data_IF_302364440765
#
_entry.id   IF_302364440765
#
_cell.length_a   1.000
_cell.length_b   1.000
_cell.length_c   1.000
_cell.angle_alpha   90.00
_cell.angle_beta   90.00
_cell.angle_gamma   90.00
#
_symmetry.space_group_name_H-M   'P 1'
#
loop_
_entity.id
_entity.type
_entity.pdbx_description
1 polymer ?
#
# COMPACT_ATOMS: atom_id res chain seq x y z
N UNK A 1 -6.31 -13.95 1.38
CA UNK A 1 -7.55 -15.43 0.56
C UNK A 1 -8.49 -14.55 -0.79
N UNK A 2 -8.31 -13.06 -0.28
CA UNK A 2 -9.02 -12.51 -1.18
C UNK A 2 -8.25 -12.17 -2.69
N UNK A 3 -7.00 -11.93 -2.40
CA UNK A 3 -6.03 -11.84 -3.60
C UNK A 3 -6.23 -13.19 -4.85
N UNK A 4 -6.27 -14.25 -3.83
CA UNK A 4 -5.92 -15.73 -4.59
C UNK A 4 -7.06 -15.87 -5.48
N UNK A 5 -8.57 -15.96 -4.94
CA UNK A 5 -9.50 -15.75 -5.59
C UNK A 5 -9.62 -15.04 -6.93
N UNK A 6 -9.16 -13.65 -7.02
CA UNK A 6 -9.13 -12.78 -7.85
C UNK A 6 -8.41 -13.03 -9.12
N UNK A 7 -6.78 -13.71 -8.60
CA UNK A 7 -6.12 -14.04 -9.43
C UNK A 7 -6.93 -15.69 -10.42
N UNK A 8 -7.61 -17.01 -9.20
CA UNK A 8 -8.69 -17.64 -9.62
C UNK A 8 -9.43 -17.13 -11.15
N UNK A 9 -9.99 -15.95 -11.19
CA UNK A 9 -11.33 -15.53 -10.96
C UNK A 9 -11.04 -15.12 -12.78
N UNK A 10 -10.09 -14.45 -12.65
CA UNK A 10 -9.45 -13.80 -13.86
C UNK A 10 -8.54 -14.47 -15.13
N UNK A 11 -8.21 -15.94 -14.76
CA UNK A 11 -7.60 -17.40 -15.10
C UNK A 11 -8.46 -17.80 -15.61
N UNK A 12 -9.43 -18.07 -14.74
CA UNK A 12 -10.73 -18.92 -15.51
C UNK A 12 -11.63 -18.44 -16.76
N UNK A 13 -11.81 -16.22 -16.35
CA UNK A 13 -12.75 -15.71 -17.16
C UNK A 13 -11.74 -15.73 -18.36
N UNK A 14 -10.37 -15.89 -18.67
CA UNK A 14 -9.67 -15.68 -19.68
C UNK A 14 -9.39 -17.19 -20.57
N UNK A 15 -9.45 -18.21 -19.81
CA UNK A 15 -9.87 -19.62 -19.53
C UNK A 15 -11.44 -19.62 -21.12
N UNK A 16 -12.32 -19.05 -20.48
CA UNK A 16 -13.33 -19.29 -21.06
C UNK A 16 -13.72 -18.35 -21.89
N UNK A 17 -12.76 -17.04 -21.83
CA UNK A 17 -12.79 -16.29 -23.18
C UNK A 17 -12.33 -16.86 -24.86
N UNK A 18 -11.01 -17.41 -24.40
CA UNK A 18 -10.29 -18.43 -25.20
C UNK A 18 -10.75 -19.82 -26.40
N UNK A 19 -11.54 -20.43 -24.96
CA UNK A 19 -12.11 -21.51 -25.63
C UNK A 19 -13.18 -21.23 -25.97
N UNK A 20 -14.04 -20.67 -25.97
CA UNK A 20 -15.55 -19.99 -26.09
C UNK A 20 -15.54 -19.31 -27.30
N UNK A 21 -14.57 -17.78 -27.48
CA UNK A 21 -14.45 -17.04 -28.25
C UNK A 21 -14.04 -17.42 -29.47
N UNK A 22 -12.07 -17.62 -29.22
CA UNK A 22 -11.42 -17.86 -30.09
C UNK A 22 -10.69 -19.09 -30.64
N UNK A 23 -10.94 -20.03 -30.10
CA UNK A 23 -11.44 -21.45 -30.96
C UNK A 23 -12.31 -21.66 -31.61
N UNK A 24 -13.37 -21.20 -31.46
CA UNK A 24 -14.38 -21.11 -32.47
C UNK A 24 -14.44 -20.53 -33.79
N UNK A 25 -13.97 -19.59 -33.49
CA UNK A 25 -13.22 -18.39 -35.08
C UNK A 25 -12.08 -18.90 -35.59
N UNK A 26 -11.14 -19.55 -34.95
CA UNK A 26 -10.12 -20.01 -35.63
C UNK A 26 -9.45 -21.71 -35.54
N UNK A 27 -10.97 -21.97 -36.53
CA UNK A 27 -10.73 -23.65 -37.27
C UNK A 27 -10.13 -23.40 -38.12
N UNK A 28 -8.58 -23.07 -38.44
CA UNK A 28 -7.79 -23.56 -39.21
C UNK A 28 -7.81 -24.90 -39.41
N UNK A 29 -8.47 -24.98 -40.92
CA UNK A 29 -8.84 -26.45 -41.29
C UNK A 29 -7.45 -27.13 -41.76
N UNK A 30 -6.90 -27.66 -41.08
CA UNK A 30 -5.32 -28.72 -41.37
C UNK A 30 -5.49 -29.69 -41.43
N UNK A 31 -4.92 -30.29 -42.74
CA UNK A 31 -4.95 -31.56 -43.19
C UNK A 31 -4.00 -33.01 -42.43
N UNK A 32 -3.65 -32.21 -41.11
CA UNK A 32 -2.58 -33.23 -40.52
C UNK A 32 -3.39 -34.30 -39.35
N UNK A 33 -4.58 -33.86 -39.29
CA UNK A 33 -5.51 -35.29 -39.09
C UNK A 33 -5.30 -36.74 -39.56
N UNK A 34 -4.70 -36.24 -40.77
CA UNK A 34 -4.37 -37.57 -41.91
C UNK A 34 -3.03 -38.15 -41.34
N UNK A 35 -2.32 -37.62 -40.25
CA UNK A 35 -1.16 -38.75 -39.98
C UNK A 35 -1.05 -39.19 -39.16
N UNK A 36 -0.87 -40.90 -38.98
CA UNK A 36 -0.82 -41.76 -38.21
C UNK A 36 0.32 -41.32 -37.00
N UNK A 37 0.17 -41.03 -36.22
CA UNK A 37 1.11 -40.57 -35.11
C UNK A 37 2.37 -41.66 -34.30
N UNK A 38 3.37 -41.93 -35.13
CA UNK A 38 4.22 -42.23 -34.27
C UNK A 38 4.81 -42.50 -33.15
N UNK A 39 4.89 -42.59 -32.12
CA UNK A 39 6.05 -42.40 -30.58
C UNK A 39 7.14 -41.48 -31.19
N UNK A 40 7.05 -40.46 -30.55
CA UNK A 40 8.53 -39.94 -30.78
C UNK A 40 8.14 -38.10 -31.90
N UNK A 41 6.93 -37.86 -32.35
CA UNK A 41 6.55 -37.24 -33.47
C UNK A 41 5.91 -36.25 -32.75
N UNK A 42 7.20 -35.01 -32.34
CA UNK A 42 7.20 -33.70 -31.59
C UNK A 42 6.09 -32.47 -32.48
N UNK A 43 6.15 -32.53 -33.77
CA UNK A 43 5.28 -31.72 -34.64
C UNK A 43 3.76 -31.89 -34.26
N UNK A 44 3.18 -32.93 -33.27
CA UNK A 44 1.76 -33.18 -33.07
C UNK A 44 1.76 -31.87 -31.89
N UNK A 45 2.57 -31.59 -31.46
CA UNK A 45 2.44 -30.80 -30.22
C UNK A 45 2.25 -29.19 -30.91
N UNK A 46 0.88 -28.33 -30.83
CA UNK A 46 0.55 -27.66 -30.74
C UNK A 46 0.50 -26.62 -30.09
N UNK A 47 1.36 -25.45 -30.23
CA UNK A 47 1.68 -24.31 -28.78
C UNK A 47 0.41 -23.65 -29.09
N UNK A 48 -0.36 -23.38 -27.63
CA UNK A 48 -1.34 -22.37 -28.01
C UNK A 48 -1.44 -20.94 -28.03
N UNK A 49 -0.86 -20.04 -28.86
CA UNK A 49 0.07 -18.82 -28.77
C UNK A 49 -0.73 -17.75 -28.20
N UNK A 50 -2.12 -17.49 -27.85
CA UNK A 50 -3.14 -17.05 -28.04
C UNK A 50 -3.76 -17.29 -26.29
N UNK A 51 -3.38 -18.76 -26.37
CA UNK A 51 -3.31 -18.42 -24.34
C UNK A 51 -2.16 -18.42 -24.13
N UNK A 52 -1.22 -18.41 -23.86
CA UNK A 52 0.20 -17.64 -24.07
C UNK A 52 0.73 -16.61 -23.66
N UNK A 53 -0.61 -15.63 -25.15
CA UNK A 53 -0.15 -14.28 -25.08
C UNK A 53 -1.39 -13.60 -24.22
N UNK A 54 -2.63 -13.85 -23.72
CA UNK A 54 -3.49 -13.77 -22.72
C UNK A 54 -2.95 -13.92 -21.46
N UNK A 55 -2.16 -15.05 -21.29
CA UNK A 55 -1.51 -15.06 -19.74
C UNK A 55 -0.77 -14.38 -19.32
N UNK A 56 0.37 -13.83 -20.12
CA UNK A 56 1.27 -12.63 -20.21
C UNK A 56 0.48 -11.43 -19.95
N UNK A 57 -0.61 -11.55 -20.54
CA UNK A 57 -1.27 -9.80 -20.77
C UNK A 57 -1.79 -10.23 -19.17
N UNK A 58 -2.66 -10.91 -19.15
CA UNK A 58 -3.27 -10.73 -17.36
C UNK A 58 -1.81 -10.65 -16.36
N UNK A 59 -0.84 -11.36 -16.33
CA UNK A 59 -0.04 -11.06 -15.26
C UNK A 59 0.52 -9.47 -15.36
N UNK A 60 0.51 -8.82 -16.41
CA UNK A 60 0.66 -7.34 -17.22
C UNK A 60 -0.40 -6.43 -15.95
N UNK A 61 -1.52 -6.37 -16.14
CA UNK A 61 -2.48 -6.08 -15.75
C UNK A 61 -2.51 -6.97 -14.30
N UNK A 62 -2.39 -7.66 -13.36
CA UNK A 62 -2.18 -7.56 -12.47
C UNK A 62 -0.73 -7.12 -11.92
N UNK A 63 0.08 -6.72 -12.20
CA UNK A 63 1.43 -6.07 -11.91
C UNK A 63 0.95 -4.99 -11.99
N UNK A 64 0.03 -4.35 -13.30
CA UNK A 64 -0.07 -2.76 -12.90
C UNK A 64 -1.65 -2.22 -12.01
N UNK A 65 -2.28 -3.21 -11.80
CA UNK A 65 -3.33 -3.41 -10.44
C UNK A 65 -2.57 -3.10 -9.25
N UNK A 66 -1.74 -3.47 -8.48
CA UNK A 66 -0.81 -3.79 -7.27
C UNK A 66 -0.10 -2.75 -7.32
N UNK A 67 0.24 -2.32 -8.01
CA UNK A 67 1.50 -1.33 -8.11
C UNK A 67 0.76 0.01 -8.18
N UNK A 68 -0.09 0.14 -8.41
CA UNK A 68 -0.60 1.70 -8.64
C UNK A 68 -0.65 2.27 -10.26
N UNK A 69 -0.10 1.75 -11.23
CA UNK A 69 0.34 1.57 -12.54
C UNK A 69 -0.91 2.63 -13.29
N UNK A 70 -0.35 3.53 -13.91
CA UNK A 70 -1.26 4.51 -14.45
C UNK A 70 -1.71 3.73 -15.90
N UNK A 71 -1.02 2.82 -16.53
CA UNK A 71 -1.26 1.85 -17.31
C UNK A 71 -3.02 0.85 -17.49
N UNK A 72 -3.10 0.71 -16.06
CA UNK A 72 -4.55 -0.22 -15.66
C UNK A 72 -5.48 0.85 -15.07
N UNK A 73 -6.60 0.88 -15.41
CA UNK A 73 -7.94 1.53 -14.78
C UNK A 73 -8.30 1.15 -13.80
N UNK A 74 -7.90 0.01 -12.73
CA UNK A 74 -8.50 -0.75 -12.14
C UNK A 74 -6.99 -1.49 -11.23
N UNK A 75 -7.47 -0.21 -10.44
CA UNK A 75 -6.45 -0.53 -8.75
C UNK A 75 -7.33 -1.70 -7.40
N UNK A 76 -5.78 -1.90 -7.43
CA UNK A 76 -5.81 -2.06 -5.72
C UNK A 76 -6.20 -0.90 -4.73
N UNK A 77 -6.69 -0.75 -3.37
CA UNK A 77 -6.90 0.41 -2.81
C UNK A 77 -5.57 0.73 -2.21
N UNK A 78 -5.26 1.74 -2.79
CA UNK A 78 -3.82 2.75 -2.37
C UNK A 78 -3.87 2.78 -0.70
N UNK A 79 -2.72 3.36 -0.20
CA UNK A 79 -2.45 3.69 0.95
C UNK A 79 -3.26 4.47 1.54
N UNK A 80 -4.08 4.89 2.45
CA UNK A 80 -4.38 5.99 2.78
C UNK A 80 -3.33 7.54 2.72
N UNK A 81 -3.65 8.27 1.80
CA UNK A 81 -3.20 9.91 1.88
C UNK A 81 -4.48 10.69 1.91
N UNK A 82 -4.06 11.90 2.60
CA UNK A 82 -4.57 12.74 3.22
C UNK A 82 -4.79 13.68 4.64
N UNK A 83 -5.88 14.25 5.64
CA UNK A 83 -5.75 14.56 6.48
C UNK A 83 -6.49 13.76 7.35
N UNK A 84 -6.18 12.90 9.01
CA UNK A 84 -6.72 12.69 9.65
C UNK A 84 -6.69 12.94 10.63
N UNK A 85 -7.16 12.78 12.38
CA UNK A 85 -7.19 13.16 13.23
C UNK A 85 -7.57 12.63 14.42
N UNK A 86 -7.20 11.80 15.51
CA UNK A 86 -7.24 11.41 16.83
C UNK A 86 -7.25 12.05 17.85
N UNK A 87 -7.97 11.51 18.82
CA UNK A 87 -8.31 12.13 20.23
C UNK A 87 -7.18 11.58 21.29
N UNK A 88 -6.95 11.91 21.79
CA UNK A 88 -6.31 11.21 23.13
C UNK A 88 -6.21 12.09 24.42
N UNK A 89 -6.58 10.93 25.43
CA UNK A 89 -6.72 11.54 26.97
C UNK A 89 -5.58 11.61 27.56
N UNK A 90 -4.93 12.57 28.72
CA UNK A 90 -3.50 12.35 29.20
C UNK A 90 -4.04 12.66 30.63
N UNK A 91 -3.52 12.10 31.53
CA UNK A 91 -4.01 11.79 33.04
C UNK A 91 -2.66 12.03 33.77
N UNK A 92 -2.74 13.40 34.07
CA UNK A 92 -2.05 14.06 35.28
C UNK A 92 -1.44 13.54 36.63
N UNK A 93 -0.77 13.43 36.98
CA UNK A 93 -0.06 12.35 38.91
C UNK A 93 -1.24 12.88 39.47
N UNK A 94 -1.76 13.93 39.25
CA UNK A 94 -2.60 14.40 40.84
C UNK A 94 -4.75 13.59 40.40
N UNK A 95 -4.31 12.97 39.08
CA UNK A 95 -5.56 12.44 38.42
C UNK A 95 -6.64 13.43 37.40
N UNK A 96 -6.43 14.54 37.34
CA UNK A 96 -6.82 15.19 36.03
C UNK A 96 -6.20 14.80 35.00
N UNK A 97 -7.75 14.41 33.86
CA UNK A 97 -7.78 14.15 32.68
C UNK A 97 -8.04 15.65 31.84
N UNK A 98 -7.18 15.12 30.78
CA UNK A 98 -7.44 16.50 29.84
C UNK A 98 -7.56 15.87 28.45
N UNK A 99 -7.82 16.41 27.47
CA UNK A 99 -8.44 15.68 25.86
C UNK A 99 -7.94 16.49 24.85
N UNK A 100 -6.31 16.35 24.50
CA UNK A 100 -6.00 16.73 23.38
C UNK A 100 -6.04 15.98 21.84
N UNK A 101 -5.78 16.28 20.48
CA UNK A 101 -6.06 15.81 19.39
C UNK A 101 -4.45 16.16 18.55
N UNK A 102 -4.62 14.87 18.01
CA UNK A 102 -3.19 14.81 16.80
C UNK A 102 -3.62 14.52 15.39
N UNK A 103 -3.37 15.56 14.81
CA UNK A 103 -3.89 16.05 13.62
C UNK A 103 -2.50 15.02 12.53
N UNK A 104 -2.75 14.49 11.66
CA UNK A 104 -1.70 14.28 11.20
C UNK A 104 -2.06 14.02 9.53
N UNK A 105 -0.99 14.79 9.00
CA UNK A 105 -0.96 14.88 7.58
C UNK A 105 -0.43 13.91 6.56
N UNK A 106 -1.02 12.98 6.34
CA UNK A 106 -0.07 11.44 5.74
C UNK A 106 -0.41 12.10 4.16
N UNK A 107 1.02 12.16 3.56
CA UNK A 107 1.32 12.69 2.49
C UNK A 107 1.95 11.12 1.50
N UNK A 108 1.89 10.98 0.23
CA UNK A 108 2.75 9.85 -0.54
C UNK A 108 4.00 9.94 -0.39
N UNK A 109 4.56 8.76 -0.51
CA UNK A 109 5.72 8.30 -0.39
C UNK A 109 6.66 9.01 -1.49
N UNK A 110 7.85 9.82 -1.29
CA UNK A 110 8.53 10.37 -2.23
C UNK A 110 8.28 11.66 -2.21
N UNK A 111 7.19 12.37 -1.95
CA UNK A 111 7.19 13.62 -1.75
C UNK A 111 7.32 14.24 -0.04
N UNK A 112 7.61 15.46 -0.05
CA UNK A 112 7.84 15.71 1.23
C UNK A 112 6.30 16.74 1.42
N UNK A 113 5.66 16.11 3.14
CA UNK A 113 4.68 16.88 3.72
C UNK A 113 5.28 17.71 4.95
N UNK A 114 4.56 18.67 4.88
CA UNK A 114 4.74 19.87 6.53
C UNK A 114 3.86 19.07 7.23
N UNK A 115 3.59 19.46 8.21
CA UNK A 115 3.11 19.19 9.19
C UNK A 115 2.20 20.06 9.26
N UNK A 116 0.42 20.17 9.16
CA UNK A 116 -0.56 21.15 9.36
C UNK A 116 0.01 22.25 10.34
N UNK A 117 -0.82 23.45 10.26
CA UNK A 117 -0.34 24.39 11.66
C UNK A 117 -1.50 24.26 12.34
N UNK A 118 -1.57 23.68 13.49
CA UNK A 118 -3.13 23.52 14.82
C UNK A 118 -2.52 24.20 15.96
N UNK A 119 -3.71 25.00 16.13
CA UNK A 119 -3.71 25.86 17.49
C UNK A 119 -3.70 24.78 18.94
N UNK A 120 -3.07 25.02 20.07
CA UNK A 120 -2.75 24.16 20.86
C UNK A 120 -3.58 23.92 21.51
N UNK A 121 -4.78 24.71 21.54
CA UNK A 121 -5.63 24.30 22.54
C UNK A 121 -6.11 24.71 23.35
N UNK A 122 -6.82 24.25 24.63
CA UNK A 122 -7.29 24.90 26.04
C UNK A 122 -6.75 23.53 27.14
N UNK A 123 -5.55 23.90 28.44
CA UNK A 123 -5.42 22.69 28.71
C UNK A 123 -4.18 22.22 29.21
N UNK A 124 -3.83 21.27 29.94
CA UNK A 124 -2.36 20.89 29.74
C UNK A 124 -1.54 20.16 28.63
N UNK A 125 -2.57 19.04 28.16
CA UNK A 125 -2.86 18.54 27.20
C UNK A 125 -3.14 19.22 26.23
N UNK A 126 -1.72 19.33 24.99
CA UNK A 126 -1.80 20.29 23.85
C UNK A 126 -1.97 19.77 22.11
N UNK A 127 -2.97 20.47 21.98
CA UNK A 127 -2.76 19.50 20.00
C UNK A 127 -1.24 19.52 19.29
N UNK A 128 -1.34 18.56 18.82
CA UNK A 128 -0.26 18.41 17.86
C UNK A 128 -0.35 17.85 16.86
N UNK A 129 0.47 18.08 15.62
CA UNK A 129 0.48 18.27 14.13
C UNK A 129 1.39 17.62 13.92
N UNK A 130 1.63 16.49 13.04
CA UNK A 130 2.85 15.38 12.43
C UNK A 130 2.42 15.59 11.24
N UNK A 131 3.24 15.06 10.15
CA UNK A 131 3.56 14.81 8.97
C UNK A 131 4.10 13.39 8.86
N UNK A 132 3.08 12.62 7.99
CA UNK A 132 3.63 10.85 7.95
C UNK A 132 3.70 11.01 6.61
N UNK A 133 4.65 9.70 5.70
CA UNK A 133 4.93 9.36 4.69
C UNK A 133 3.63 8.04 4.71
N UNK A 134 2.91 7.68 3.35
CA UNK A 134 2.29 6.76 3.28
C UNK A 134 3.19 5.22 3.35
N UNK A 135 2.19 4.50 4.57
CA UNK A 135 2.93 3.02 4.44
C UNK A 135 3.88 3.30 5.71
N UNK A 136 4.55 4.51 6.10
CA UNK A 136 5.57 4.64 7.14
C UNK A 136 4.49 4.78 8.67
N UNK A 137 5.53 4.18 9.49
CA UNK A 137 5.03 4.80 10.97
C UNK A 137 5.57 6.01 11.45
N UNK A 138 4.91 7.07 12.31
CA UNK A 138 5.37 8.23 13.05
C UNK A 138 5.53 8.01 14.38
N UNK A 139 6.37 8.28 15.28
CA UNK A 139 6.74 8.80 16.57
C UNK A 139 6.28 10.37 17.00
N UNK A 140 4.65 9.86 17.88
CA UNK A 140 4.24 11.50 17.99
C UNK A 140 5.05 11.60 19.70
N UNK A 141 5.54 12.77 19.45
CA UNK A 141 5.56 13.19 20.64
C UNK A 141 5.08 14.07 21.24
N UNK A 142 4.18 13.59 22.25
CA UNK A 142 2.63 14.49 22.64
C UNK A 142 3.52 15.64 23.52
N UNK A 143 4.32 15.03 24.09
CA UNK A 143 5.34 16.30 25.18
C UNK A 143 5.86 17.33 24.96
N UNK A 144 5.88 17.59 23.77
CA UNK A 144 6.75 18.53 23.39
C UNK A 144 6.19 19.94 23.81
N UNK A 145 4.88 20.59 23.76
CA UNK A 145 4.39 21.38 23.72
C UNK A 145 2.85 21.65 24.92
N UNK A 146 3.04 20.99 25.53
CA UNK A 146 2.28 20.39 26.49
C UNK A 146 2.87 21.35 27.86
N UNK A 147 1.89 21.31 28.73
CA UNK A 147 2.12 22.25 30.18
C UNK A 147 2.84 20.92 31.43
N UNK A 148 1.97 19.53 31.41
CA UNK A 148 2.30 18.71 31.83
C UNK A 148 3.02 17.68 31.07
N UNK A 149 4.07 16.82 31.39
CA UNK A 149 4.80 16.27 30.45
C UNK A 149 5.36 14.84 30.46
N UNK A 150 5.44 13.49 30.27
CA UNK A 150 5.54 12.50 31.04
C UNK A 150 6.74 12.74 31.82
N UNK A 151 7.49 13.48 31.96
CA UNK A 151 8.65 13.18 33.17
C UNK A 151 7.87 14.00 34.36
N UNK A 152 7.00 14.58 34.68
CA UNK A 152 6.30 14.70 35.50
C UNK A 152 5.40 14.13 35.70
N UNK A 153 5.31 12.94 35.22
CA UNK A 153 4.48 11.51 35.51
C UNK A 153 2.83 11.56 34.87
N UNK A 154 2.91 12.33 33.79
CA UNK A 154 1.92 12.15 33.05
C UNK A 154 1.48 10.90 32.54
N UNK A 155 0.33 10.34 32.00
CA UNK A 155 0.18 9.06 30.82
C UNK A 155 -0.93 9.37 30.21
N UNK A 156 -1.09 8.66 29.23
CA UNK A 156 -2.19 8.19 27.94
C UNK A 156 -2.70 7.01 28.54
N UNK A 157 -4.18 7.59 28.99
CA UNK A 157 -5.19 6.52 28.98
C UNK A 157 -5.89 6.17 28.09
N UNK A 158 -6.60 6.93 27.57
CA UNK A 158 -7.53 6.95 26.08
C UNK A 158 -7.36 7.36 24.61
N UNK A 159 -7.67 6.93 24.05
CA UNK A 159 -7.43 6.95 22.07
C UNK A 159 -8.51 7.31 21.47
N UNK A 160 -9.21 7.80 21.15
CA UNK A 160 -10.47 7.89 20.52
C UNK A 160 -11.72 7.11 21.60
N UNK A 161 -11.80 7.66 22.55
CA UNK A 161 -13.20 6.92 23.51
C UNK A 161 -11.89 5.43 24.07
N UNK A 162 -10.88 4.97 23.60
CA UNK A 162 -11.12 3.38 23.90
C UNK A 162 -9.70 3.73 25.05
N UNK A 163 -10.08 3.00 26.16
CA UNK A 163 -9.03 2.77 26.95
C UNK A 163 -7.89 2.15 26.39
N UNK A 164 -6.68 2.78 27.13
CA UNK A 164 -5.20 2.09 26.65
C UNK A 164 -3.99 1.83 27.85
N UNK A 165 -3.24 1.18 27.62
CA UNK A 165 -2.19 1.04 28.46
C UNK A 165 -1.03 0.96 27.69
N UNK A 166 0.43 0.69 28.32
CA UNK A 166 1.49 0.37 27.47
C UNK A 166 1.72 -0.18 26.88
N UNK A 167 1.95 -0.04 25.38
CA UNK A 167 2.18 -1.28 24.56
C UNK A 167 0.80 -1.82 23.74
N UNK A 168 -0.44 -1.02 23.81
CA UNK A 168 -1.70 -1.47 23.13
C UNK A 168 -1.75 -0.83 21.84
N UNK A 169 -2.78 -1.07 21.09
CA UNK A 169 -2.99 -0.60 20.22
C UNK A 169 -4.28 -0.56 19.73
N UNK A 170 -4.62 0.13 19.21
CA UNK A 170 -6.39 1.05 18.64
C UNK A 170 -6.42 0.98 17.45
N UNK A 171 -7.12 0.49 16.64
CA UNK A 171 -7.74 1.52 15.26
C UNK A 171 -8.29 2.56 15.54
N UNK A 172 -8.07 3.90 14.94
CA UNK A 172 -8.05 4.96 14.98
C UNK A 172 -8.80 5.20 13.08
N UNK A 173 -9.51 6.35 13.15
CA UNK A 173 -9.59 6.81 11.61
C UNK A 173 -8.52 6.95 10.39
N UNK A 174 -8.72 6.08 9.85
CA UNK A 174 -7.38 5.92 8.78
C UNK A 174 -6.06 5.05 9.06
N UNK A 175 -6.42 4.86 9.94
CA UNK A 175 -4.40 4.32 10.49
C UNK A 175 -5.08 3.42 11.54
N UNK A 176 -3.86 3.38 12.46
CA UNK A 176 -3.28 2.70 13.87
C UNK A 176 -2.95 3.47 14.97
N UNK A 177 -2.85 3.57 16.23
CA UNK A 177 -1.87 4.16 17.09
C UNK A 177 -1.92 2.79 18.06
N UNK A 178 -0.42 3.08 18.56
CA UNK A 178 0.24 2.45 19.18
C UNK A 178 1.10 3.15 20.46
N UNK A 179 0.39 2.47 21.60
CA UNK A 179 1.34 3.13 22.98
C UNK A 179 2.71 2.71 23.12
N UNK A 180 3.67 3.63 22.73
CA UNK A 180 4.87 2.58 23.04
C UNK A 180 5.03 2.33 24.67
N UNK A 181 6.03 1.43 24.95
CA UNK A 181 6.42 1.23 26.54
C UNK A 181 7.18 2.40 26.94
N UNK A 182 7.17 3.53 26.44
CA UNK A 182 7.76 5.26 26.73
C UNK A 182 6.82 5.78 26.78
N UNK A 183 5.57 5.24 26.81
CA UNK A 183 4.50 6.21 26.73
C UNK A 183 3.98 7.08 25.25
N UNK A 184 4.74 7.04 24.31
CA UNK A 184 4.61 8.04 23.31
C UNK A 184 3.59 7.29 22.56
N UNK A 185 3.09 8.10 21.36
CA UNK A 185 2.19 7.04 20.45
C UNK A 185 2.53 7.26 19.35
N UNK A 186 3.12 6.33 18.79
CA UNK A 186 2.81 5.73 17.39
C UNK A 186 2.07 5.65 16.37
N UNK A 187 1.82 6.59 15.41
CA UNK A 187 0.97 6.60 14.39
C UNK A 187 1.47 5.75 12.76
N UNK A 188 0.51 4.52 12.53
CA UNK A 188 0.77 4.39 11.18
C UNK A 188 -0.32 4.19 10.79
N UNK A 189 -0.45 4.76 8.96
CA UNK A 189 -2.11 5.16 8.56
C UNK A 189 -1.74 3.75 7.70
N UNK A 190 -3.01 3.55 7.24
CA UNK A 190 -3.37 2.17 6.92
C UNK A 190 -2.52 2.16 5.73
N UNK A 191 -2.46 0.80 5.18
CA UNK A 191 -1.11 0.78 3.91
C UNK A 191 -2.07 0.65 2.46
N UNK A 192 -3.45 0.17 2.72
CA UNK A 192 -3.79 -0.61 1.86
C UNK A 192 -3.87 -1.86 1.20
N UNK A 193 -4.16 -2.07 0.08
CA UNK A 193 -3.94 -3.11 -0.57
C UNK A 193 -2.67 -3.16 -2.00
N UNK A 194 -2.02 -2.11 -2.09
CA UNK A 194 -1.48 -2.05 -2.94
C UNK A 194 0.46 -2.63 -2.35
N UNK A 195 1.34 -2.95 -3.43
CA UNK A 195 2.77 -3.03 -2.66
C UNK A 195 3.63 -1.82 -3.00
N UNK A 196 4.24 -1.57 -1.76
CA UNK A 196 5.20 -0.28 -1.57
C UNK A 196 5.83 -0.74 -3.12
N UNK A 197 6.35 0.49 -3.68
CA UNK A 197 7.12 0.86 -5.22
C UNK A 197 8.63 0.01 -4.91
N UNK A 198 9.08 0.26 -3.35
CA UNK A 198 10.61 -0.57 -3.08
C UNK A 198 10.24 -1.67 -3.54
N UNK A 199 9.49 -2.43 -2.98
CA UNK A 199 9.33 -4.22 -3.24
C UNK A 199 9.31 -4.33 -5.20
N UNK A 200 8.18 -3.81 -5.29
CA UNK A 200 8.12 -3.80 -6.89
C UNK A 200 7.52 -2.67 -7.82
N UNK A 201 8.30 -2.14 -8.34
CA UNK A 201 8.08 -1.16 -9.09
C UNK A 201 6.75 -1.13 -10.20
N UNK A 202 6.11 -0.26 -10.52
CA UNK A 202 5.33 -0.27 -11.56
C UNK A 202 6.00 -0.34 -12.87
N UNK A 203 4.95 -0.87 -13.81
CA UNK A 203 5.47 -1.11 -15.15
C UNK A 203 6.60 -0.25 -15.91
N UNK A 204 5.38 1.01 -15.78
CA UNK A 204 6.22 2.30 -16.41
C UNK A 204 7.50 2.56 -15.69
N UNK A 205 7.65 2.45 -14.61
CA UNK A 205 9.02 3.18 -13.64
C UNK A 205 9.68 1.88 -14.15
N UNK A 206 9.73 0.73 -14.24
CA UNK A 206 10.96 -0.10 -15.36
C UNK A 206 11.13 -0.05 -16.18
N UNK A 207 9.87 0.88 -17.33
CA UNK A 207 10.53 0.81 -18.84
C UNK A 207 11.55 2.06 -18.34
N UNK A 208 10.61 3.05 -17.92
CA UNK A 208 11.85 4.38 -17.52
C UNK A 208 13.35 4.14 -17.71
N UNK A 209 13.33 3.36 -16.34
CA UNK A 209 14.87 2.64 -16.05
C UNK A 209 15.21 1.82 -17.11
N UNK A 210 14.82 1.06 -17.63
CA UNK A 210 15.25 0.33 -19.08
C UNK A 210 15.81 1.36 -19.61
N UNK A 211 14.90 2.50 -20.36
CA UNK A 211 15.40 3.78 -20.95
C UNK A 211 16.56 4.52 -20.74
N UNK A 212 16.21 4.84 -19.73
CA UNK A 212 17.34 5.14 -18.47
C UNK A 212 19.10 5.11 -18.70
N UNK A 213 18.85 3.46 -18.37
CA UNK A 213 20.22 2.69 -18.56
C UNK A 213 20.89 2.78 -19.80
N UNK A 214 19.85 2.78 -20.90
CA UNK A 214 20.18 2.53 -22.38
C UNK A 214 20.83 3.66 -23.08
N UNK A 215 20.17 4.85 -22.19
CA UNK A 215 20.54 6.38 -22.60
C UNK A 215 22.31 6.29 -21.93
N UNK A 216 22.36 6.39 -20.86
CA UNK A 216 23.41 6.66 -19.49
C UNK A 216 24.35 5.80 -18.68
N UNK A 217 23.72 4.47 -19.49
CA UNK A 217 24.69 3.32 -18.72
C UNK A 217 24.18 2.79 -17.52
N UNK A 218 24.32 1.51 -16.94
CA UNK A 218 24.05 1.51 -15.35
C UNK A 218 25.05 2.37 -14.27
N UNK A 219 24.18 2.93 -13.42
CA UNK A 219 25.03 3.63 -12.57
C UNK A 219 24.96 2.86 -11.51
N UNK A 220 25.21 2.31 -10.26
CA UNK A 220 24.86 1.85 -9.15
C UNK A 220 24.67 2.75 -7.93
N UNK A 221 23.43 3.69 -8.15
CA UNK A 221 22.80 4.59 -7.19
C UNK A 221 22.04 3.87 -6.50
N UNK A 222 21.43 3.97 -5.67
CA UNK A 222 20.39 2.67 -4.94
C UNK A 222 19.69 3.62 -5.24
N UNK A 223 18.34 3.12 -5.69
CA UNK A 223 17.15 3.91 -5.90
C UNK A 223 16.40 4.74 -5.52
N UNK A 224 16.55 6.24 -5.68
CA UNK A 224 15.48 7.03 -5.23
C UNK A 224 14.57 6.66 -6.03
N UNK A 225 13.10 5.91 -5.76
CA UNK A 225 12.10 5.90 -7.16
C UNK A 225 11.96 7.32 -7.27
N UNK A 226 11.84 8.08 -8.40
CA UNK A 226 11.35 9.32 -8.58
C UNK A 226 9.60 9.24 -8.17
N UNK A 227 9.11 9.86 -7.31
CA UNK A 227 7.82 10.37 -6.77
C UNK A 227 6.81 10.66 -8.23
N UNK A 228 5.89 9.91 -8.77
CA UNK A 228 4.84 10.10 -10.06
C UNK A 228 4.53 11.30 -9.42
#
# INVERSE_FOLDING_TARGET
MIVLLIYIIIFIAAFIVVRLGIRRMMVRNDFTSLKTVTFGDESAVRPDRWASFFSVFVLFLLWGAFTGSNWVPIHAPGPFVGNTKFTYTMEAPNGVRDDATVYAHVFPEGQTGNPQEVEPGAGFAKNDSIAVAAWRSYLVRIDKNDEITREDGARVVEIDGQPVSLGSRVEVDHGTVTVTSKGSLSFAPYAGMQMEPIWLPSPEMVVARIVEISIQGYQPTFPKWPAA
#
